data_IF_332271614854
#
_entry.id   IF_332271614854
#
_cell.length_a   1.000
_cell.length_b   1.000
_cell.length_c   1.000
_cell.angle_alpha   90.00
_cell.angle_beta   90.00
_cell.angle_gamma   90.00
#
_symmetry.space_group_name_H-M   'P 1'
#
loop_
_entity.id
_entity.type
_entity.pdbx_description
1 polymer ?
#
# COMPACT_ATOMS: atom_id res chain seq x y z
N UNK A 1 34.22 57.02 20.07
CA UNK A 1 34.09 55.50 18.89
C UNK A 1 33.52 54.94 19.03
N UNK A 2 32.00 54.98 18.54
CA UNK A 2 30.86 54.30 18.78
C UNK A 2 31.09 53.17 18.51
N UNK A 3 30.31 51.64 19.49
CA UNK A 3 30.51 50.57 18.83
C UNK A 3 29.30 49.88 18.08
N UNK A 4 29.37 49.65 16.79
CA UNK A 4 28.94 49.25 15.88
C UNK A 4 27.69 47.79 16.49
N UNK A 5 26.79 47.91 17.08
CA UNK A 5 25.66 46.77 17.19
C UNK A 5 25.69 46.44 16.03
N UNK A 6 25.95 45.05 15.36
CA UNK A 6 25.02 44.38 14.29
C UNK A 6 24.56 43.49 15.03
N UNK A 7 23.42 43.80 14.95
CA UNK A 7 21.92 42.72 14.98
C UNK A 7 21.78 41.70 14.00
N UNK A 8 21.91 40.44 14.69
CA UNK A 8 21.56 38.98 13.67
C UNK A 8 20.59 38.50 14.10
N UNK A 9 19.18 38.67 13.00
CA UNK A 9 18.04 38.41 13.23
C UNK A 9 18.11 36.98 12.20
N UNK A 10 17.43 35.56 13.22
CA UNK A 10 17.39 34.07 12.54
C UNK A 10 16.25 34.02 12.51
N UNK A 11 15.07 34.09 11.48
CA UNK A 11 13.54 33.49 11.08
C UNK A 11 13.72 32.24 10.44
N UNK A 12 13.44 31.56 11.12
CA UNK A 12 12.91 30.15 10.46
C UNK A 12 11.14 30.39 10.10
N UNK A 13 11.64 30.22 8.27
CA UNK A 13 10.38 30.51 8.16
C UNK A 13 9.80 29.32 7.36
N UNK A 14 8.89 28.38 7.89
CA UNK A 14 8.15 27.38 7.93
C UNK A 14 8.10 26.35 6.84
N UNK A 15 7.84 25.53 6.92
CA UNK A 15 7.75 24.24 5.82
C UNK A 15 6.62 24.83 4.59
N UNK A 16 7.15 24.69 3.29
CA UNK A 16 6.08 24.97 2.23
C UNK A 16 7.11 23.39 1.61
N UNK A 17 5.76 22.54 1.13
CA UNK A 17 5.87 21.84 0.22
C UNK A 17 5.70 22.92 -1.22
N UNK A 18 7.10 22.61 -2.11
CA UNK A 18 6.72 22.54 -3.88
C UNK A 18 5.56 22.62 -3.86
N UNK A 19 4.34 23.56 -3.61
CA UNK A 19 2.74 23.44 -4.24
C UNK A 19 2.61 23.62 -5.83
N UNK A 20 3.62 23.98 -6.15
CA UNK A 20 3.88 23.85 -7.71
C UNK A 20 4.51 22.09 -8.51
N UNK A 21 4.82 21.62 -7.71
CA UNK A 21 5.28 19.74 -8.29
C UNK A 21 3.60 18.80 -8.06
N UNK A 22 3.06 19.04 -8.90
CA UNK A 22 1.66 18.10 -8.57
C UNK A 22 2.61 16.48 -8.56
N UNK A 23 2.01 15.98 -7.71
CA UNK A 23 2.63 14.79 -7.76
C UNK A 23 2.15 13.40 -9.02
N UNK A 24 2.76 12.88 -9.54
CA UNK A 24 2.70 12.03 -10.34
C UNK A 24 2.09 10.50 -9.93
N UNK A 25 0.56 10.51 -10.71
CA UNK A 25 -0.06 9.38 -10.43
C UNK A 25 -0.33 8.89 -11.58
N UNK A 26 0.25 7.15 -11.11
CA UNK A 26 -0.16 5.85 -12.29
C UNK A 26 -0.75 4.89 -11.52
N UNK A 27 -2.18 4.37 -12.53
CA UNK A 27 -2.46 3.29 -11.91
C UNK A 27 -2.92 2.09 -13.24
N UNK A 28 -2.17 0.90 -12.66
CA UNK A 28 -2.55 -0.05 -13.31
C UNK A 28 -2.32 -0.98 -13.37
N UNK A 29 -3.54 -1.85 -13.92
CA UNK A 29 -3.82 -3.43 -13.62
C UNK A 29 -3.50 -3.96 -14.88
N UNK A 30 -2.85 -5.78 -14.48
CA UNK A 30 -2.63 -6.48 -15.50
C UNK A 30 -3.88 -7.47 -15.43
N UNK A 31 -4.17 -7.88 -16.81
CA UNK A 31 -5.57 -8.55 -16.36
C UNK A 31 -4.97 -10.02 -17.30
N UNK A 32 -6.22 -10.92 -16.35
CA UNK A 32 -6.46 -12.16 -16.56
C UNK A 32 -7.71 -12.77 -16.68
N UNK A 33 -8.93 -12.15 -17.76
CA UNK A 33 -10.16 -12.73 -17.90
C UNK A 33 -11.11 -11.76 -16.46
N UNK A 34 -12.19 -11.96 -17.04
CA UNK A 34 -13.45 -11.38 -16.39
C UNK A 34 -14.40 -12.58 -15.80
N UNK A 35 -14.41 -12.42 -14.58
CA UNK A 35 -14.41 -13.48 -13.67
C UNK A 35 -16.13 -13.93 -13.11
N UNK A 36 -16.59 -13.99 -13.86
CA UNK A 36 -18.63 -14.64 -13.13
C UNK A 36 -18.76 -15.84 -12.68
N UNK A 37 -18.83 -15.35 -10.87
CA UNK A 37 -19.28 -16.65 -10.09
C UNK A 37 -20.43 -17.79 -10.28
N UNK A 38 -21.42 -16.52 -10.98
CA UNK A 38 -22.88 -17.67 -11.34
C UNK A 38 -22.61 -18.37 -12.29
N UNK A 39 -22.81 -20.05 -11.28
CA UNK A 39 -22.77 -21.49 -11.63
C UNK A 39 -21.37 -22.24 -11.30
N UNK A 40 -20.75 -21.33 -11.05
CA UNK A 40 -18.97 -21.90 -10.16
C UNK A 40 -19.43 -22.23 -9.05
N UNK A 41 -18.82 -23.13 -8.43
CA UNK A 41 -19.36 -23.57 -6.82
C UNK A 41 -17.62 -23.17 -6.53
N UNK A 42 -16.39 -23.17 -7.00
CA UNK A 42 -15.29 -22.85 -6.75
C UNK A 42 -15.23 -21.21 -6.48
N UNK A 43 -15.38 -20.84 -7.55
CA UNK A 43 -16.07 -18.94 -7.88
C UNK A 43 -16.20 -18.79 -6.41
N UNK A 44 -17.99 -19.26 -5.67
CA UNK A 44 -18.81 -19.00 -5.18
C UNK A 44 -18.33 -19.49 -3.74
N UNK A 45 -17.25 -20.11 -3.44
CA UNK A 45 -16.53 -20.63 -2.09
C UNK A 45 -15.40 -19.51 -2.24
N UNK A 46 -14.91 -18.80 -3.20
CA UNK A 46 -14.19 -17.49 -2.92
C UNK A 46 -14.89 -16.25 -2.67
N UNK A 47 -15.51 -16.09 -3.55
CA UNK A 47 -16.33 -14.87 -3.34
C UNK A 47 -17.09 -14.78 -1.66
N UNK A 48 -17.64 -15.74 -1.91
CA UNK A 48 -17.66 -15.81 0.22
C UNK A 48 -16.55 -15.63 1.04
N UNK A 49 -15.15 -16.47 0.92
CA UNK A 49 -14.22 -16.29 1.36
C UNK A 49 -13.92 -14.85 1.06
N UNK A 50 -13.76 -14.21 0.56
CA UNK A 50 -13.33 -12.68 0.42
C UNK A 50 -14.27 -11.37 0.76
N UNK A 51 -16.08 -12.00 0.50
CA UNK A 51 -16.86 -11.17 0.95
C UNK A 51 -16.92 -11.17 2.28
N UNK A 52 -16.15 -12.06 3.30
CA UNK A 52 -16.09 -12.33 4.74
C UNK A 52 -14.91 -11.43 5.46
N UNK A 53 -14.45 -10.69 4.24
CA UNK A 53 -12.81 -9.70 4.57
C UNK A 53 -13.64 -8.32 5.34
N UNK A 54 -13.44 -8.02 6.32
CA UNK A 54 -13.88 -7.04 6.70
C UNK A 54 -12.73 -5.67 6.82
N UNK A 55 -13.10 -4.65 5.78
CA UNK A 55 -12.41 -2.80 5.46
C UNK A 55 -12.95 -2.09 6.51
N UNK A 56 -11.98 -1.16 6.79
CA UNK A 56 -12.60 0.09 7.26
C UNK A 56 -12.41 1.26 5.92
N UNK A 57 -13.45 1.35 5.17
CA UNK A 57 -13.49 2.52 3.82
C UNK A 57 -12.49 3.77 4.41
N UNK A 58 -13.54 4.39 5.10
CA UNK A 58 -12.85 5.58 5.54
C UNK A 58 -11.74 5.76 6.08
N UNK A 59 -11.10 5.06 6.79
CA UNK A 59 -9.41 5.05 7.21
C UNK A 59 -8.99 4.96 6.06
N UNK A 60 -8.97 3.62 5.10
CA UNK A 60 -8.13 3.69 3.97
C UNK A 60 -8.06 4.97 2.88
N UNK A 61 -9.52 5.94 2.53
CA UNK A 61 -9.48 6.87 2.14
C UNK A 61 -8.51 7.47 2.82
N UNK A 62 -8.87 8.22 3.61
CA UNK A 62 -8.13 9.27 4.35
C UNK A 62 -6.60 8.86 4.82
N UNK A 63 -5.60 7.50 4.83
CA UNK A 63 -4.52 7.26 4.36
C UNK A 63 -4.15 8.07 3.54
N UNK A 64 -4.63 7.14 1.79
CA UNK A 64 -4.70 7.53 0.78
C UNK A 64 -4.80 8.96 0.63
N UNK A 65 -5.41 10.04 1.17
CA UNK A 65 -5.37 11.54 1.25
C UNK A 65 -3.85 12.10 1.61
N UNK A 66 -3.61 11.36 2.65
CA UNK A 66 -2.66 11.37 3.84
C UNK A 66 -1.31 11.24 3.29
N UNK A 67 -1.50 9.88 2.57
CA UNK A 67 0.00 9.55 1.70
C UNK A 67 -0.11 10.60 0.34
N UNK A 68 -0.92 10.61 -0.52
CA UNK A 68 -1.06 11.07 -1.90
C UNK A 68 -0.33 12.66 -1.52
N UNK A 69 -1.38 13.35 -1.15
CA UNK A 69 -1.12 14.61 -0.86
C UNK A 69 -0.48 15.20 0.04
N UNK A 70 0.23 14.58 0.79
CA UNK A 70 0.99 15.51 1.78
C UNK A 70 2.66 14.84 2.05
N UNK A 71 2.79 13.36 1.37
CA UNK A 71 4.11 12.69 2.06
C UNK A 71 4.53 12.39 0.93
N UNK A 72 3.96 12.11 -0.91
CA UNK A 72 4.38 11.57 -1.38
C UNK A 72 4.53 12.51 -2.82
N UNK A 73 6.28 12.54 -3.41
CA UNK A 73 6.09 13.19 -4.76
C UNK A 73 6.12 12.64 -6.09
N UNK A 74 5.72 10.91 -6.20
CA UNK A 74 5.25 9.75 -7.27
C UNK A 74 4.86 8.72 -6.08
N UNK A 75 3.59 8.32 -6.91
CA UNK A 75 2.79 7.76 -6.57
C UNK A 75 2.48 6.64 -7.60
N UNK A 76 2.78 5.20 -7.48
CA UNK A 76 2.46 4.00 -8.04
C UNK A 76 2.25 3.32 -7.87
N UNK A 77 0.41 2.54 -8.18
CA UNK A 77 -0.01 1.55 -8.49
C UNK A 77 -0.62 0.96 -8.84
N UNK A 78 0.66 -0.78 -8.57
CA UNK A 78 0.03 -1.78 -10.15
C UNK A 78 -0.95 -3.32 -9.38
N UNK A 79 -1.48 -3.41 -9.83
CA UNK A 79 -2.37 -4.83 -9.11
C UNK A 79 -2.59 -5.74 -10.50
N UNK A 80 -2.28 -6.98 -9.73
CA UNK A 80 -2.43 -8.06 -10.55
C UNK A 80 -3.19 -9.17 -9.83
N UNK A 81 -4.30 -9.49 -11.02
CA UNK A 81 -5.19 -10.70 -10.43
C UNK A 81 -4.83 -12.40 -11.60
N UNK A 82 -4.74 -13.02 -10.48
CA UNK A 82 -4.39 -14.46 -11.65
C UNK A 82 -5.22 -15.40 -11.00
N UNK A 83 -5.58 -16.42 -12.00
CA UNK A 83 -6.07 -17.77 -11.30
C UNK A 83 -5.62 -18.94 -11.74
N UNK A 84 -5.51 -19.74 -10.89
CA UNK A 84 -5.11 -21.31 -10.88
C UNK A 84 -6.21 -22.45 -10.23
N UNK A 85 -6.33 -23.32 -11.69
CA UNK A 85 -7.39 -23.99 -11.89
C UNK A 85 -6.92 -25.68 -11.76
N UNK A 86 -7.59 -26.71 -11.11
CA UNK A 86 -7.35 -27.80 -10.77
C UNK A 86 -5.75 -29.01 -10.64
N UNK A 87 -5.10 -28.24 -10.13
CA UNK A 87 -4.31 -28.29 -9.66
C UNK A 87 -4.72 -29.68 -8.70
N UNK A 88 -4.00 -30.72 -8.61
CA UNK A 88 -4.24 -31.80 -7.91
C UNK A 88 -3.88 -31.57 -6.49
N UNK A 89 -3.97 -32.13 -5.45
CA UNK A 89 -4.27 -31.81 -3.98
C UNK A 89 -2.61 -32.93 -3.49
N UNK A 90 -2.12 -33.54 -4.57
CA UNK A 90 -0.97 -34.38 -5.09
C UNK A 90 0.23 -33.43 -5.59
N UNK A 91 -0.15 -32.66 -5.42
CA UNK A 91 0.49 -30.98 -6.73
C UNK A 91 0.71 -29.70 -6.25
N UNK A 92 0.07 -29.75 -4.52
CA UNK A 92 -0.16 -28.22 -4.19
C UNK A 92 1.56 -27.74 -3.90
N UNK A 93 2.60 -28.89 -4.37
CA UNK A 93 3.93 -27.74 -4.26
C UNK A 93 4.11 -27.04 -5.50
N UNK A 94 3.55 -27.20 -6.66
CA UNK A 94 3.73 -27.13 -7.92
C UNK A 94 3.10 -25.79 -7.58
N UNK A 95 1.34 -25.52 -7.43
CA UNK A 95 0.56 -25.00 -6.98
C UNK A 95 1.44 -23.34 -5.94
N UNK A 96 2.02 -23.80 -5.43
CA UNK A 96 3.10 -22.93 -4.48
C UNK A 96 3.86 -21.82 -5.09
N UNK A 97 4.71 -23.02 -5.85
CA UNK A 97 5.53 -22.45 -6.53
C UNK A 97 4.58 -21.50 -7.80
N UNK A 98 4.10 -21.55 -8.10
CA UNK A 98 3.19 -20.46 -9.37
C UNK A 98 2.68 -19.61 -8.82
N UNK A 99 2.13 -19.32 -7.68
CA UNK A 99 1.92 -18.79 -6.73
C UNK A 99 3.09 -17.56 -6.16
N UNK A 100 3.67 -18.17 -5.52
CA UNK A 100 5.40 -17.56 -5.41
C UNK A 100 5.64 -16.66 -6.33
N UNK A 101 5.32 -17.18 -7.24
CA UNK A 101 6.84 -16.72 -8.55
C UNK A 101 5.88 -15.33 -9.02
N UNK A 102 4.52 -14.99 -8.34
CA UNK A 102 3.57 -13.60 -8.73
C UNK A 102 4.45 -12.34 -7.39
N UNK A 103 4.54 -13.02 -5.76
CA UNK A 103 5.11 -12.23 -4.96
C UNK A 103 6.47 -12.10 -4.88
N UNK A 104 7.52 -13.40 -5.46
CA UNK A 104 8.43 -12.61 -4.85
C UNK A 104 8.92 -14.33 -3.77
N UNK A 105 10.09 -14.71 -3.59
CA UNK A 105 10.70 -15.76 -2.96
C UNK A 105 10.56 -16.31 -1.40
N UNK A 106 10.10 -14.36 -0.80
CA UNK A 106 9.67 -14.31 0.50
C UNK A 106 8.51 -15.05 0.72
N UNK A 107 7.82 -14.90 -0.28
CA UNK A 107 6.18 -15.19 -0.34
C UNK A 107 6.10 -17.39 -0.08
N UNK A 108 7.02 -18.02 -0.73
CA UNK A 108 6.78 -19.31 -0.57
C UNK A 108 7.01 -19.93 1.19
N UNK A 109 7.93 -19.73 1.84
CA UNK A 109 7.83 -19.69 3.22
C UNK A 109 6.31 -19.40 3.92
N UNK A 110 5.36 -18.38 3.91
CA UNK A 110 4.38 -18.45 4.03
C UNK A 110 3.40 -19.16 3.90
N UNK A 111 3.77 -19.07 2.40
CA UNK A 111 2.31 -20.15 1.58
C UNK A 111 2.81 -21.77 1.58
N UNK A 112 4.19 -22.20 2.52
CA UNK A 112 4.58 -23.31 2.86
C UNK A 112 3.45 -23.97 3.80
N UNK A 113 2.98 -23.16 4.47
CA UNK A 113 2.05 -23.88 5.34
C UNK A 113 1.01 -24.11 5.24
N UNK A 114 0.14 -23.88 3.62
CA UNK A 114 -0.35 -24.60 3.14
C UNK A 114 -0.58 -26.21 3.03
N UNK A 115 0.48 -26.95 2.56
CA UNK A 115 0.34 -28.11 2.46
C UNK A 115 0.70 -28.91 3.68
N UNK A 116 0.40 -28.20 4.39
CA UNK A 116 0.72 -29.35 5.87
C UNK A 116 -1.16 -28.68 6.61
N UNK A 117 -1.86 -28.21 6.32
CA UNK A 117 -3.22 -28.13 6.62
C UNK A 117 -4.06 -29.08 6.36
N UNK A 118 -4.56 -29.79 6.85
CA UNK A 118 -5.34 -31.33 6.69
C UNK A 118 -6.97 -30.98 6.29
N UNK A 119 -7.16 -29.64 6.55
CA UNK A 119 -8.90 -29.07 6.30
C UNK A 119 -8.53 -28.11 5.24
N UNK A 120 -8.37 -28.30 4.09
CA UNK A 120 -8.56 -27.15 3.09
C UNK A 120 -9.42 -26.96 2.22
N UNK A 121 -10.68 -26.79 2.84
CA UNK A 121 -11.91 -26.85 1.95
C UNK A 121 -12.08 -25.18 1.53
N UNK A 122 -11.53 -24.15 2.68
CA UNK A 122 -11.11 -22.69 1.79
C UNK A 122 -10.37 -21.85 2.90
N UNK A 123 -9.35 -21.16 2.37
CA UNK A 123 -8.04 -20.77 3.17
C UNK A 123 -8.08 -19.86 2.20
N UNK A 124 -8.06 -18.84 3.27
CA UNK A 124 -7.30 -17.33 2.71
C UNK A 124 -6.02 -16.81 3.66
N UNK A 125 -4.87 -16.31 3.00
CA UNK A 125 -4.08 -15.94 3.70
C UNK A 125 -3.22 -14.99 2.63
N UNK A 126 -3.09 -13.74 3.53
CA UNK A 126 -2.56 -12.20 3.40
C UNK A 126 -1.49 -12.41 3.52
N UNK A 127 -0.10 -11.31 2.88
CA UNK A 127 0.81 -10.65 2.98
C UNK A 127 1.05 -9.81 2.63
N UNK A 128 2.33 -9.19 3.60
CA UNK A 128 2.79 -7.59 3.08
C UNK A 128 4.23 -7.41 3.33
N UNK A 129 4.53 -7.25 2.32
CA UNK A 129 6.18 -6.99 2.09
C UNK A 129 6.49 -5.05 2.08
N UNK A 130 7.85 -4.58 2.85
CA UNK A 130 8.06 -3.16 2.33
C UNK A 130 7.14 -2.56 3.05
N UNK A 131 6.79 -2.65 4.26
CA UNK A 131 6.77 -1.62 5.48
C UNK A 131 7.31 -0.98 5.93
N UNK A 132 8.26 -0.59 5.29
CA UNK A 132 9.47 0.50 5.80
C UNK A 132 8.98 1.66 4.61
N UNK A 133 8.16 2.69 5.00
CA UNK A 133 7.98 3.95 4.10
C UNK A 133 9.03 4.13 3.89
N UNK A 134 10.12 4.45 4.52
CA UNK A 134 11.18 5.11 3.83
C UNK A 134 11.82 4.31 2.52
N UNK A 135 11.94 3.45 2.21
CA UNK A 135 11.74 2.23 0.72
C UNK A 135 10.84 2.84 -0.29
N UNK A 136 10.03 3.35 0.07
CA UNK A 136 9.14 3.94 -1.10
C UNK A 136 8.68 2.70 -1.76
N UNK A 137 8.59 1.27 -1.30
CA UNK A 137 7.64 0.50 -1.73
C UNK A 137 6.97 -1.02 -0.79
N UNK A 138 5.77 -1.20 -1.36
CA UNK A 138 5.02 -1.33 -0.53
C UNK A 138 4.20 -3.00 -1.46
N UNK A 139 4.45 -4.27 -1.09
CA UNK A 139 4.01 -4.97 -1.64
C UNK A 139 3.08 -6.14 -1.07
N UNK A 140 1.69 -5.94 -1.03
CA UNK A 140 0.88 -6.73 -0.52
C UNK A 140 -0.10 -7.94 -1.27
N UNK A 141 -0.34 -8.81 -0.61
CA UNK A 141 -0.97 -10.14 -1.77
C UNK A 141 -2.31 -10.79 -0.57
N UNK A 142 -3.11 -11.23 -1.44
CA UNK A 142 -4.34 -11.87 -0.66
C UNK A 142 -4.06 -13.08 -1.88
N UNK A 143 -4.07 -14.47 -1.61
CA UNK A 143 -4.57 -15.78 -1.80
C UNK A 143 -5.35 -16.30 -1.10
N UNK A 144 -6.52 -16.59 -1.87
CA UNK A 144 -8.06 -17.33 -2.05
C UNK A 144 -7.68 -18.98 -2.31
N UNK A 145 -7.93 -20.19 -1.42
CA UNK A 145 -7.65 -21.48 -1.82
C UNK A 145 -8.79 -21.80 -1.56
N UNK A 146 -9.57 -22.96 -2.54
CA UNK A 146 -10.49 -23.98 -2.65
C UNK A 146 -10.78 -24.82 -2.98
N UNK A 147 -10.72 -25.85 -2.23
CA UNK A 147 -10.55 -27.46 -2.37
C UNK A 147 -11.80 -28.39 -3.10
N UNK A 148 -11.78 -28.63 -4.36
CA UNK A 148 -13.46 -29.35 -4.96
C UNK A 148 -12.81 -30.81 -5.07
N UNK A 149 -13.31 -31.55 -4.28
CA UNK A 149 -12.72 -33.17 -4.52
C UNK A 149 -11.43 -33.25 -4.45
N UNK A 150 -10.46 -33.78 -5.32
CA UNK A 150 -9.00 -34.01 -5.14
C UNK A 150 -8.29 -32.62 -6.14
N UNK A 151 -9.02 -31.74 -6.48
CA UNK A 151 -8.66 -30.64 -7.23
C UNK A 151 -8.33 -29.30 -5.93
N UNK A 152 -7.67 -28.24 -6.22
CA UNK A 152 -7.27 -26.92 -5.31
C UNK A 152 -7.32 -26.18 -6.58
N UNK A 153 -8.26 -25.16 -6.66
CA UNK A 153 -8.46 -23.77 -7.21
C UNK A 153 -7.82 -22.58 -6.37
N UNK A 154 -7.38 -21.64 -7.07
CA UNK A 154 -6.75 -20.48 -5.83
C UNK A 154 -7.31 -19.24 -6.69
N UNK A 155 -7.13 -18.44 -6.25
CA UNK A 155 -7.56 -16.93 -6.99
C UNK A 155 -6.31 -15.76 -6.16
N UNK A 156 -5.67 -15.11 -6.89
CA UNK A 156 -4.16 -14.27 -6.02
C UNK A 156 -4.54 -12.87 -6.71
N UNK A 157 -4.40 -11.75 -5.78
CA UNK A 157 -3.73 -10.67 -5.71
C UNK A 157 -2.79 -9.95 -5.20
N UNK A 158 -1.73 -9.44 -6.42
CA UNK A 158 -0.90 -8.93 -5.98
C UNK A 158 -1.31 -7.39 -5.95
N UNK A 159 -1.40 -6.38 -4.99
CA UNK A 159 -1.18 -5.06 -4.93
C UNK A 159 0.17 -4.57 -4.65
N UNK A 160 1.01 -3.81 -5.69
CA UNK A 160 2.15 -3.53 -5.23
C UNK A 160 2.12 -1.54 -5.38
N UNK A 161 2.59 -0.87 -4.77
CA UNK A 161 2.15 0.50 -4.33
C UNK A 161 3.97 1.16 -4.38
N UNK A 162 4.43 1.96 -5.42
CA UNK A 162 5.64 1.86 -5.28
C UNK A 162 5.25 3.74 -5.00
N UNK A 163 6.21 4.53 -4.41
CA UNK A 163 6.23 5.65 -3.79
C UNK A 163 7.89 6.29 -3.50
N UNK A 164 7.66 7.62 -3.55
CA UNK A 164 9.01 8.34 -2.87
C UNK A 164 8.52 9.41 -1.86
N UNK A 165 8.88 9.55 -0.94
CA UNK A 165 8.77 10.37 0.24
C UNK A 165 9.31 12.14 -0.81
N UNK A 166 8.28 12.84 -0.51
CA UNK A 166 8.23 14.38 -0.93
C UNK A 166 9.52 15.01 0.01
N UNK A 167 10.25 15.84 -0.23
CA UNK A 167 11.22 16.33 0.22
C UNK A 167 10.98 17.61 1.25
N UNK A 168 11.51 17.76 1.80
CA UNK A 168 11.32 18.92 3.03
C UNK A 168 12.49 19.55 2.69
N UNK A 169 11.89 21.24 2.57
CA UNK A 169 12.94 22.35 2.11
C UNK A 169 12.55 22.90 3.84
N UNK A 170 13.89 23.21 3.80
CA UNK A 170 14.07 23.79 5.34
C UNK A 170 14.95 24.90 4.66
N UNK A 171 14.29 27.31 5.37
CA UNK A 171 15.18 27.84 5.01
C UNK A 171 15.78 28.38 6.08
N UNK A 172 17.14 28.93 5.86
CA UNK A 172 17.23 30.32 6.95
C UNK A 172 17.70 31.26 6.22
N UNK A 173 17.10 32.33 6.38
CA UNK A 173 17.64 33.64 6.19
C UNK A 173 18.04 34.38 7.19
N UNK A 174 19.54 35.06 6.96
CA UNK A 174 19.48 35.63 8.05
C UNK A 174 20.24 37.26 6.70
N UNK A 175 19.76 38.10 7.68
CA UNK A 175 19.82 39.25 7.18
C UNK A 175 20.56 39.85 8.57
N UNK A 176 21.53 41.12 7.62
CA UNK A 176 22.12 42.18 7.97
C UNK A 176 21.51 43.29 7.93
N UNK A 177 22.05 44.38 9.26
CA UNK A 177 21.28 45.89 9.24
C UNK A 177 22.59 46.36 9.40
N UNK A 178 22.42 47.90 8.78
CA UNK A 178 23.23 48.72 9.21
C UNK A 178 22.43 50.05 9.63
N UNK A 179 22.53 51.03 10.38
CA UNK A 179 21.59 52.11 10.95
C UNK A 179 20.39 51.70 10.92
N UNK A 180 19.79 50.32 11.11
CA UNK A 180 18.18 49.98 11.15
C UNK A 180 17.74 49.94 9.47
N UNK A 181 18.99 49.82 8.50
CA UNK A 181 18.13 49.83 7.26
C UNK A 181 19.04 48.13 6.52
N UNK A 182 18.22 47.16 5.93
CA UNK A 182 18.69 46.08 5.56
C UNK A 182 19.94 46.33 4.69
N UNK A 183 20.96 45.72 4.73
CA UNK A 183 22.37 46.18 4.11
C UNK A 183 22.49 44.75 3.55
N UNK A 184 22.23 43.46 3.66
CA UNK A 184 22.44 42.08 3.40
C UNK A 184 21.01 41.11 3.37
N UNK A 185 21.27 40.28 2.36
CA UNK A 185 19.85 39.09 2.95
C UNK A 185 20.73 37.80 2.52
N UNK A 186 20.91 36.61 3.10
CA UNK A 186 21.75 35.73 2.67
C UNK A 186 19.98 34.22 3.50
N UNK A 187 19.74 33.90 2.08
CA UNK A 187 18.71 32.48 2.40
C UNK A 187 19.66 31.56 1.76
N UNK A 188 20.02 30.57 3.23
CA UNK A 188 20.27 29.29 2.82
C UNK A 188 19.22 28.35 2.90
N UNK A 189 18.89 27.32 1.76
CA UNK A 189 18.19 25.93 1.47
C UNK A 189 18.50 24.69 1.70
N UNK A 190 18.07 23.89 2.64
CA UNK A 190 18.51 22.53 2.29
C UNK A 190 17.33 21.78 2.95
N UNK A 191 17.77 20.55 2.44
CA UNK A 191 16.81 19.39 2.08
C UNK A 191 16.74 18.30 2.79
N UNK A 192 15.66 17.74 3.90
CA UNK A 192 15.45 16.86 4.72
C UNK A 192 14.46 15.69 4.22
N UNK A 193 14.49 14.12 4.56
CA UNK A 193 13.91 13.68 4.61
C UNK A 193 12.46 14.13 5.29
N UNK A 194 11.38 13.83 4.73
CA UNK A 194 10.28 14.15 5.72
C UNK A 194 10.13 12.77 6.83
N UNK A 195 9.64 13.02 7.84
CA UNK A 195 8.99 12.02 8.64
C UNK A 195 7.69 11.08 8.53
N UNK A 196 7.33 10.12 8.18
CA UNK A 196 6.15 9.25 8.35
C UNK A 196 5.67 8.96 9.41
N UNK A 197 5.44 9.88 10.81
CA UNK A 197 5.14 9.17 12.01
C UNK A 197 3.92 8.94 12.51
N UNK A 198 2.71 8.94 11.54
CA UNK A 198 1.66 8.94 11.68
C UNK A 198 1.32 7.85 11.27
N UNK A 199 1.82 7.01 10.47
CA UNK A 199 1.50 5.65 9.68
C UNK A 199 1.76 4.46 10.07
N UNK A 200 0.48 3.97 10.57
CA UNK A 200 0.70 2.32 11.31
C UNK A 200 0.86 1.67 10.12
N UNK A 201 1.26 -0.26 10.57
CA UNK A 201 1.11 -1.05 10.27
C UNK A 201 -0.10 -1.44 9.96
N UNK A 202 -1.47 -1.67 11.09
CA UNK A 202 -2.75 -1.82 10.59
C UNK A 202 -3.19 -0.60 10.03
N UNK A 203 -3.23 0.20 9.54
CA UNK A 203 -3.75 1.25 8.55
C UNK A 203 -2.88 0.87 7.33
N UNK A 204 -1.71 0.77 6.77
CA UNK A 204 -1.16 -0.02 5.89
C UNK A 204 -2.02 -0.91 5.10
N UNK A 205 -2.04 -2.23 6.04
CA UNK A 205 -2.48 -3.19 5.65
C UNK A 205 -3.98 -2.97 5.06
N UNK A 206 -4.83 -2.33 5.79
CA UNK A 206 -6.56 -2.07 5.49
C UNK A 206 -6.61 -1.55 4.21
N UNK A 207 -5.85 -0.47 4.39
CA UNK A 207 -5.45 0.41 2.97
C UNK A 207 -5.16 -0.75 1.75
N UNK A 208 -3.91 -1.19 1.70
CA UNK A 208 -3.83 -2.27 0.94
C UNK A 208 -4.71 -3.43 0.59
N UNK A 209 -5.35 -4.03 1.80
CA UNK A 209 -6.64 -5.22 1.51
C UNK A 209 -7.86 -4.48 1.12
N UNK A 210 -8.03 -3.13 1.38
CA UNK A 210 -9.74 -2.07 0.59
C UNK A 210 -8.94 -2.24 -1.03
N UNK A 211 -7.86 -2.13 -1.45
CA UNK A 211 -7.05 -2.32 -2.82
C UNK A 211 -7.51 -3.08 -3.36
N UNK A 212 -6.80 -4.35 -2.84
CA UNK A 212 -6.91 -5.67 -3.57
C UNK A 212 -8.52 -6.02 -3.48
N UNK A 213 -9.48 -5.49 -2.33
CA UNK A 213 -11.14 -5.94 -2.81
C UNK A 213 -11.46 -5.10 -3.51
N UNK A 214 -11.16 -4.20 -3.79
CA UNK A 214 -11.75 -3.43 -4.82
C UNK A 214 -11.67 -4.15 -6.22
N UNK A 215 -10.19 -4.06 -6.72
CA UNK A 215 -10.19 -5.21 -7.94
C UNK A 215 -10.74 -6.26 -7.99
N UNK A 216 -10.52 -7.39 -6.73
CA UNK A 216 -11.35 -8.36 -6.86
C UNK A 216 -12.69 -7.89 -7.31
N UNK A 217 -13.47 -7.11 -7.01
CA UNK A 217 -14.77 -6.80 -7.29
C UNK A 217 -14.39 -5.99 -8.65
N UNK A 218 -13.69 -5.38 -9.05
CA UNK A 218 -13.89 -4.87 -10.48
C UNK A 218 -14.14 -5.70 -11.54
N UNK A 219 -12.79 -7.15 -10.85
CA UNK A 219 -13.17 -8.26 -12.16
C UNK A 219 -14.07 -9.22 -11.57
N UNK A 220 -15.03 -8.88 -11.21
CA UNK A 220 -16.35 -9.78 -10.28
C UNK A 220 -15.69 -11.17 -9.55
N UNK A 221 -14.75 -11.07 -9.08
CA UNK A 221 -14.43 -12.14 -8.43
C UNK A 221 -14.91 -12.55 -6.73
N UNK A 222 -15.43 -10.90 -6.74
CA UNK A 222 -16.28 -10.97 -5.33
C UNK A 222 -16.97 -9.98 -5.74
N UNK A 223 -18.56 -10.28 -5.39
CA UNK A 223 -19.59 -9.66 -5.03
C UNK A 223 -19.76 -8.12 -4.74
N UNK A 224 -19.63 -8.11 -3.36
CA UNK A 224 -19.43 -7.17 -2.26
C UNK A 224 -18.57 -7.29 -0.91
N UNK A 225 -18.46 -6.12 -0.54
CA UNK A 225 -16.95 -5.65 0.07
C UNK A 225 -17.77 -5.32 1.48
N UNK A 226 -17.29 -6.14 2.71
CA UNK A 226 -17.91 -5.93 4.04
C UNK A 226 -17.09 -4.69 4.48
N UNK A 227 -17.60 -3.58 4.77
CA UNK A 227 -17.19 -1.96 5.40
C UNK A 227 -17.55 -1.97 6.70
N UNK A 228 -16.75 -1.81 7.05
CA UNK A 228 -17.18 -1.66 8.83
C UNK A 228 -16.77 -0.27 8.84
N UNK A 229 -17.21 0.34 10.22
CA UNK A 229 -16.93 1.50 11.01
C UNK A 229 -15.19 2.15 11.89
N UNK A 230 -14.75 1.19 12.09
CA UNK A 230 -13.42 1.27 12.39
C UNK A 230 -12.70 0.07 11.83
N UNK A 231 -10.64 0.84 11.62
CA UNK A 231 -9.91 -0.46 11.87
C UNK A 231 -10.04 -1.27 12.92
N UNK A 232 -10.23 -1.15 14.04
CA UNK A 232 -10.11 -1.91 15.19
C UNK A 232 -10.96 -3.01 14.92
N UNK A 233 -12.97 -2.74 13.94
CA UNK A 233 -13.82 -3.91 13.83
C UNK A 233 -13.64 -4.52 12.28
N UNK A 234 -12.54 -4.07 12.10
CA UNK A 234 -11.86 -5.23 10.57
C UNK A 234 -10.88 -6.20 10.96
N UNK A 235 -10.68 -6.03 12.14
CA UNK A 235 -9.87 -6.96 13.00
C UNK A 235 -10.19 -7.99 13.68
N UNK A 236 -11.74 -7.85 14.55
CA UNK A 236 -12.30 -9.06 14.67
C UNK A 236 -13.25 -10.02 13.33
#
# INVERSE_FOLDING_TARGET
MGSTESKRESRMEGYRVDVARRPSYTYRTQYGHNWYCSGNEYLQRINNSLSAIKVCRSDAISLENTLRWEFFDNWQEECEIKEFKGYSTLQLSSLISDISEMYGEDSIRKLNGIQFCQHLETKKFEFIFGTDLRTGNLKFGTVVMTKNGDTVNAVCCVYNLKFSVAAEVESETTKEYFLGFETSSKTRTWTKQRSIGFVTQRSLINFCRMKALDEFQRHGVVSTINVVRSITDAEQ
#
